data_IF_007949601229
#
_entry.id   IF_007949601229
#
_cell.length_a   1.000
_cell.length_b   1.000
_cell.length_c   1.000
_cell.angle_alpha   90.00
_cell.angle_beta   90.00
_cell.angle_gamma   90.00
#
_symmetry.space_group_name_H-M   'P 1'
#
loop_
_entity.id
_entity.type
_entity.pdbx_description
1 polymer ?
#
# COMPACT_ATOMS: atom_id res chain seq x y z
N UNK A 1 -7.17 -8.24 9.66
CA UNK A 1 -7.96 -6.77 8.87
C UNK A 1 -8.09 -8.02 7.64
N UNK A 2 -9.44 -7.64 7.35
CA UNK A 2 -10.03 -8.14 6.20
C UNK A 2 -10.41 -7.07 4.88
N UNK A 3 -9.91 -6.84 3.97
CA UNK A 3 -10.02 -5.52 3.11
C UNK A 3 -10.07 -6.19 1.99
N UNK A 4 -10.52 -5.46 1.19
CA UNK A 4 -11.15 -5.43 -0.44
C UNK A 4 -9.76 -5.01 -0.80
N UNK A 5 -9.25 -5.71 -1.92
CA UNK A 5 -8.33 -4.36 -3.21
C UNK A 5 -9.63 -4.13 -4.36
N UNK A 6 -9.64 -2.89 -4.41
CA UNK A 6 -9.93 -1.89 -5.56
C UNK A 6 -8.94 -2.55 -6.87
N UNK A 7 -7.66 -1.64 -6.69
CA UNK A 7 -6.86 -1.58 -7.78
C UNK A 7 -5.61 -1.75 -7.50
N UNK A 8 -4.78 -2.90 -8.16
CA UNK A 8 -2.99 -2.75 -8.10
C UNK A 8 -2.72 -2.51 -8.88
N UNK A 9 -1.37 -1.27 -8.77
CA UNK A 9 -0.85 -1.74 -10.24
C UNK A 9 0.65 -1.45 -9.45
N UNK A 10 1.41 -2.15 -10.16
CA UNK A 10 2.87 -2.84 -9.78
C UNK A 10 3.99 -2.89 -11.30
N UNK A 11 4.99 -2.18 -10.86
CA UNK A 11 5.84 -2.11 -11.68
C UNK A 11 7.15 -2.42 -11.28
N UNK A 12 8.27 -2.59 -11.91
CA UNK A 12 9.76 -2.66 -11.71
C UNK A 12 10.50 -2.44 -12.68
N UNK A 13 11.15 -0.95 -11.98
CA UNK A 13 12.40 -0.12 -13.29
C UNK A 13 13.74 -0.38 -12.42
N UNK A 14 14.84 -0.68 -13.06
CA UNK A 14 15.91 -0.76 -12.93
C UNK A 14 16.29 -1.19 -11.48
N UNK A 15 15.89 -2.51 -11.22
CA UNK A 15 15.93 -3.30 -10.04
C UNK A 15 15.20 -2.26 -8.73
N UNK A 16 14.28 -1.39 -8.56
CA UNK A 16 13.44 -0.76 -7.81
C UNK A 16 12.10 -1.26 -8.45
N UNK A 17 11.29 -1.69 -7.44
CA UNK A 17 9.74 -2.04 -7.50
C UNK A 17 9.67 -0.76 -6.52
N UNK A 18 8.05 -0.18 -7.67
CA UNK A 18 7.06 0.60 -6.75
C UNK A 18 5.40 0.17 -7.11
N UNK A 19 4.66 0.73 -6.74
CA UNK A 19 3.18 0.74 -6.67
C UNK A 19 2.26 1.41 -6.06
N UNK A 20 1.08 1.27 -6.75
CA UNK A 20 -0.38 1.61 -5.99
C UNK A 20 -1.22 0.61 -5.68
N UNK A 21 -1.72 0.53 -4.58
CA UNK A 21 -2.92 0.00 -4.24
C UNK A 21 -3.75 1.08 -3.73
N UNK A 22 -4.87 0.37 -4.38
CA UNK A 22 -6.48 0.92 -4.00
C UNK A 22 -6.99 -0.19 -3.12
N UNK A 23 -8.09 0.17 -1.82
CA UNK A 23 -8.40 -0.54 -1.43
C UNK A 23 -9.31 0.12 -0.87
N UNK A 24 -10.63 -0.88 -0.31
CA UNK A 24 -11.89 -0.45 0.25
C UNK A 24 -11.49 -0.49 2.15
N UNK A 25 -11.74 0.23 2.44
CA UNK A 25 -11.51 0.56 4.03
C UNK A 25 -12.93 0.91 4.79
N UNK A 26 -13.29 0.69 5.76
CA UNK A 26 -14.59 0.93 6.77
C UNK A 26 -14.16 2.33 7.88
N UNK A 27 -12.70 1.72 7.82
CA UNK A 27 -12.07 3.45 9.04
C UNK A 27 -10.79 3.72 8.46
N UNK A 28 -10.33 5.13 8.51
CA UNK A 28 -8.78 5.52 8.06
C UNK A 28 -7.74 4.59 8.88
N UNK A 29 -8.17 3.90 10.21
CA UNK A 29 -7.01 3.45 10.94
C UNK A 29 -6.57 2.32 10.35
N UNK A 30 -7.34 1.56 9.50
CA UNK A 30 -6.94 0.72 8.35
C UNK A 30 -6.09 0.99 7.67
N UNK A 31 -6.00 1.74 7.09
CA UNK A 31 -5.19 2.11 5.91
C UNK A 31 -3.63 2.71 6.95
N UNK A 32 -3.52 3.07 8.23
CA UNK A 32 -2.12 3.28 9.40
C UNK A 32 -1.76 1.84 9.04
N UNK A 33 -2.86 0.79 9.91
CA UNK A 33 -2.50 -0.37 10.30
C UNK A 33 -1.60 -0.83 8.69
N UNK A 34 -2.42 -1.17 7.71
CA UNK A 34 -2.26 -1.47 6.41
C UNK A 34 -0.24 -0.95 6.10
N UNK A 35 -0.61 0.30 6.21
CA UNK A 35 1.19 0.87 5.68
C UNK A 35 2.07 0.39 7.06
N UNK A 36 1.79 0.35 8.09
CA UNK A 36 2.60 -0.13 9.42
C UNK A 36 2.96 -1.79 8.98
N UNK A 37 2.28 -2.59 8.59
CA UNK A 37 2.50 -4.08 7.97
C UNK A 37 2.90 -4.29 6.85
N UNK A 38 3.06 -3.21 6.30
CA UNK A 38 3.75 -3.33 4.63
C UNK A 38 5.85 -2.81 5.32
N UNK A 39 5.33 -2.14 5.84
CA UNK A 39 6.72 -1.61 6.54
C UNK A 39 7.77 -2.70 7.05
N UNK A 40 6.89 -3.32 7.77
CA UNK A 40 7.41 -4.95 8.72
C UNK A 40 7.73 -5.75 7.61
N UNK A 41 8.42 -5.72 5.89
CA UNK A 41 9.47 -6.44 5.23
C UNK A 41 9.82 -5.47 4.93
N UNK A 42 11.00 -5.84 5.02
CA UNK A 42 12.58 -5.29 4.79
C UNK A 42 13.06 -4.92 3.47
N UNK A 43 12.40 -5.24 2.43
CA UNK A 43 12.50 -5.26 1.25
C UNK A 43 11.48 -4.02 0.49
N UNK A 44 10.39 -3.45 1.58
CA UNK A 44 9.78 -2.30 1.34
C UNK A 44 10.36 -1.16 1.94
N UNK A 45 11.07 0.22 1.35
CA UNK A 45 11.63 1.07 1.57
C UNK A 45 10.72 2.36 2.86
N UNK A 46 9.49 1.92 1.38
CA UNK A 46 9.06 2.81 2.05
C UNK A 46 7.22 3.11 1.53
N UNK A 47 6.52 3.54 2.65
CA UNK A 47 5.06 3.17 2.31
C UNK A 47 4.11 4.22 2.84
N UNK A 48 3.30 5.40 1.60
CA UNK A 48 3.05 6.10 2.04
C UNK A 48 1.32 6.26 1.62
N UNK A 49 0.34 6.77 2.47
CA UNK A 49 -1.27 6.93 2.11
C UNK A 49 -1.31 8.08 1.12
N UNK A 50 -1.26 7.92 0.08
CA UNK A 50 -1.58 9.11 -1.23
C UNK A 50 -3.15 9.61 -1.14
N UNK A 51 -3.84 10.36 -1.23
CA UNK A 51 -4.73 11.21 -1.87
C UNK A 51 -5.11 10.77 -3.28
N UNK A 52 -5.98 10.37 -3.78
CA UNK A 52 -6.43 10.74 -4.96
C UNK A 52 -7.15 12.15 -5.14
N UNK A 53 -6.08 12.44 -5.79
CA UNK A 53 -6.95 14.37 -6.87
C UNK A 53 -7.62 13.88 -7.91
#
# INVERSE_FOLDING_TARGET
LQFNIKKLELGADNGIFDGKLQIYVHDTSDVKLLCNNLLKNNNIKSVIRIADD
#
